data_IF_579652492525
#
_entry.id   IF_579652492525
#
_cell.length_a   1.000
_cell.length_b   1.000
_cell.length_c   1.000
_cell.angle_alpha   90.00
_cell.angle_beta   90.00
_cell.angle_gamma   90.00
#
_symmetry.space_group_name_H-M   'P 1'
#
loop_
_entity.id
_entity.type
_entity.pdbx_description
1 polymer ?
#
# COMPACT_ATOMS: atom_id res chain seq x y z
N UNK A 1 33.66 -30.92 31.64
CA UNK A 1 32.47 -29.67 32.24
C UNK A 1 32.14 -29.03 31.00
N UNK A 2 31.43 -29.52 29.82
CA UNK A 2 29.99 -29.44 29.54
C UNK A 2 29.38 -27.89 29.58
N UNK A 3 28.70 -27.60 28.75
CA UNK A 3 27.85 -27.96 27.50
C UNK A 3 27.01 -26.56 26.70
N UNK A 4 27.07 -26.40 25.34
CA UNK A 4 25.50 -26.06 24.71
C UNK A 4 25.27 -24.35 25.19
N UNK A 5 25.54 -23.64 24.04
CA UNK A 5 24.38 -23.50 23.14
C UNK A 5 24.55 -23.24 21.42
N UNK A 6 23.85 -24.33 20.62
CA UNK A 6 23.47 -24.71 19.40
C UNK A 6 22.43 -23.82 19.98
N UNK A 7 22.39 -22.98 18.75
CA UNK A 7 20.47 -22.75 18.21
C UNK A 7 20.65 -22.40 16.33
N UNK A 8 19.62 -22.79 15.71
CA UNK A 8 19.91 -23.33 14.86
C UNK A 8 19.60 -22.58 13.39
N UNK A 9 19.42 -22.66 12.33
CA UNK A 9 19.56 -21.49 10.74
C UNK A 9 18.01 -21.17 10.09
N UNK A 10 17.57 -20.84 9.29
CA UNK A 10 16.35 -20.74 8.70
C UNK A 10 15.32 -19.53 9.50
N UNK A 11 16.09 -18.32 8.34
CA UNK A 11 15.43 -16.92 7.48
C UNK A 11 15.59 -16.30 6.70
N UNK A 12 16.19 -17.09 5.97
CA UNK A 12 16.54 -16.50 4.61
C UNK A 12 16.11 -17.79 3.49
N UNK A 13 15.95 -19.02 3.46
CA UNK A 13 15.64 -20.17 2.41
C UNK A 13 13.89 -19.92 2.03
N UNK A 14 12.83 -19.49 3.48
CA UNK A 14 11.29 -19.86 3.36
C UNK A 14 10.92 -18.54 2.23
N UNK A 15 11.40 -17.38 2.58
CA UNK A 15 10.50 -16.04 1.78
C UNK A 15 10.64 -16.49 0.09
N UNK A 16 12.46 -16.54 -0.08
CA UNK A 16 13.10 -16.76 -1.34
C UNK A 16 12.24 -18.08 -1.86
N UNK A 17 11.89 -19.21 -1.50
CA UNK A 17 11.28 -20.38 -2.08
C UNK A 17 9.80 -20.01 -2.23
N UNK A 18 8.66 -19.31 -1.17
CA UNK A 18 7.79 -19.16 -1.96
C UNK A 18 7.93 -17.82 -2.45
N UNK A 19 8.58 -16.80 -3.09
CA UNK A 19 8.68 -16.27 -4.21
C UNK A 19 8.83 -16.93 -5.35
N UNK A 20 9.74 -17.67 -5.48
CA UNK A 20 10.04 -18.40 -6.50
C UNK A 20 8.75 -19.11 -6.93
N UNK A 21 8.08 -20.03 -5.75
CA UNK A 21 6.75 -20.82 -6.39
C UNK A 21 5.98 -19.99 -6.70
N UNK A 22 5.53 -18.49 -6.21
CA UNK A 22 4.58 -18.08 -7.14
C UNK A 22 5.13 -17.56 -8.55
N UNK A 23 5.95 -16.83 -8.40
CA UNK A 23 6.73 -16.80 -9.72
C UNK A 23 6.63 -18.06 -10.67
N UNK A 24 6.50 -19.27 -10.27
CA UNK A 24 6.55 -20.40 -11.21
C UNK A 24 4.54 -21.14 -11.71
N UNK A 25 4.19 -20.54 -10.27
CA UNK A 25 2.39 -20.32 -10.61
C UNK A 25 1.73 -19.52 -11.68
N UNK A 26 2.59 -18.20 -11.56
CA UNK A 26 1.84 -17.28 -12.89
C UNK A 26 2.37 -17.41 -13.79
N UNK A 27 4.01 -18.21 -13.80
CA UNK A 27 4.52 -18.59 -14.92
C UNK A 27 3.21 -20.05 -15.64
N UNK A 28 2.89 -20.83 -14.88
CA UNK A 28 1.97 -21.76 -15.53
C UNK A 28 0.76 -21.38 -16.11
N UNK A 29 0.42 -20.94 -15.23
CA UNK A 29 -0.87 -20.02 -15.03
C UNK A 29 -1.08 -18.92 -17.09
N UNK A 30 -0.42 -18.87 -17.16
CA UNK A 30 0.20 -18.12 -18.49
C UNK A 30 0.44 -18.84 -19.54
N UNK A 31 0.80 -19.82 -19.70
CA UNK A 31 1.36 -21.23 -19.98
C UNK A 31 0.24 -21.77 -20.68
N UNK A 32 -1.01 -22.19 -19.32
CA UNK A 32 -2.22 -22.63 -19.64
C UNK A 32 -3.05 -21.83 -20.40
N UNK A 33 -3.03 -20.66 -19.92
CA UNK A 33 -3.91 -19.85 -20.79
C UNK A 33 -3.62 -19.46 -22.34
N UNK A 34 -1.99 -19.67 -22.96
CA UNK A 34 -1.43 -19.21 -23.83
C UNK A 34 -2.10 -20.81 -24.62
N UNK A 35 -1.99 -21.97 -24.10
CA UNK A 35 -2.55 -23.32 -25.09
C UNK A 35 -3.74 -23.43 -24.86
N UNK A 36 -4.61 -22.81 -23.98
CA UNK A 36 -6.48 -22.78 -24.23
C UNK A 36 -6.48 -21.79 -25.69
N UNK A 37 -6.05 -20.65 -25.71
CA UNK A 37 -5.82 -19.73 -26.47
C UNK A 37 -5.43 -20.17 -28.05
N UNK A 38 -4.44 -20.77 -27.71
CA UNK A 38 -3.57 -21.37 -29.19
C UNK A 38 -4.79 -22.35 -29.65
N UNK A 39 -5.14 -23.57 -29.02
CA UNK A 39 -6.05 -24.79 -29.00
C UNK A 39 -7.11 -24.37 -29.77
N UNK A 40 -7.97 -23.04 -29.34
CA UNK A 40 -9.20 -23.32 -29.70
C UNK A 40 -8.81 -22.28 -31.17
N UNK A 41 -7.53 -20.99 -31.84
CA UNK A 41 -7.72 -20.53 -32.73
C UNK A 41 -6.89 -21.54 -33.58
N UNK A 42 -6.67 -22.88 -33.48
CA UNK A 42 -5.33 -23.95 -34.23
C UNK A 42 -7.36 -24.99 -34.69
N UNK A 43 -8.40 -24.82 -33.95
CA UNK A 43 -9.53 -25.85 -33.90
C UNK A 43 -10.55 -25.64 -35.05
N UNK A 44 -10.64 -24.17 -34.98
CA UNK A 44 -11.59 -23.68 -35.80
C UNK A 44 -11.01 -22.99 -37.26
N UNK A 45 -11.80 -23.14 -38.13
CA UNK A 45 -11.25 -22.52 -39.50
C UNK A 45 -11.39 -21.22 -39.65
N UNK A 46 -12.19 -20.76 -38.87
CA UNK A 46 -12.66 -19.16 -38.80
C UNK A 46 -12.39 -18.04 -37.95
N UNK A 47 -11.31 -17.56 -37.55
CA UNK A 47 -11.06 -16.54 -36.52
C UNK A 47 -11.75 -16.34 -35.99
N UNK A 48 -12.73 -15.07 -36.23
CA UNK A 48 -14.05 -14.56 -36.27
C UNK A 48 -15.20 -15.51 -35.51
N UNK A 49 -15.73 -16.56 -35.60
CA UNK A 49 -16.32 -17.62 -34.92
C UNK A 49 -15.96 -18.07 -33.71
N UNK A 50 -14.73 -17.71 -33.67
CA UNK A 50 -13.76 -18.47 -32.72
C UNK A 50 -13.71 -17.36 -31.48
N UNK A 51 -13.88 -15.99 -31.83
CA UNK A 51 -14.51 -14.77 -30.83
C UNK A 51 -15.22 -14.96 -29.64
N UNK A 52 -16.29 -15.55 -30.10
CA UNK A 52 -17.80 -16.04 -29.38
C UNK A 52 -17.05 -16.89 -28.29
N UNK A 53 -16.78 -18.18 -28.24
CA UNK A 53 -16.18 -18.98 -27.23
C UNK A 53 -15.18 -18.53 -26.62
N UNK A 54 -14.52 -18.00 -27.30
CA UNK A 54 -12.67 -17.07 -26.70
C UNK A 54 -13.05 -16.22 -25.52
N UNK A 55 -14.35 -15.16 -25.96
CA UNK A 55 -14.61 -14.32 -24.90
C UNK A 55 -15.82 -15.35 -23.49
N UNK A 56 -16.14 -15.98 -23.82
CA UNK A 56 -17.50 -16.77 -23.33
C UNK A 56 -15.68 -17.75 -22.10
N UNK A 57 -14.55 -18.02 -22.46
CA UNK A 57 -13.84 -19.17 -21.50
C UNK A 57 -13.19 -18.12 -21.02
N UNK A 58 -12.51 -16.73 -21.82
CA UNK A 58 -11.90 -15.49 -21.04
C UNK A 58 -12.80 -14.74 -19.92
N UNK A 59 -13.86 -14.71 -20.26
CA UNK A 59 -15.33 -14.60 -18.90
C UNK A 59 -15.12 -15.59 -18.09
N UNK A 60 -13.82 -15.71 -17.23
CA UNK A 60 -14.37 -16.42 -15.92
C UNK A 60 -15.12 -15.66 -15.04
N UNK A 61 -15.73 -16.22 -14.48
CA UNK A 61 -16.65 -15.55 -13.29
C UNK A 61 -15.49 -14.77 -12.29
N UNK A 62 -15.10 -13.70 -12.67
CA UNK A 62 -14.08 -12.72 -11.72
C UNK A 62 -13.17 -13.62 -11.28
N UNK A 63 -11.83 -14.29 -12.10
CA UNK A 63 -11.04 -14.83 -11.43
C UNK A 63 -9.99 -13.27 -10.83
N UNK A 64 -10.14 -13.21 -9.35
CA UNK A 64 -9.60 -11.78 -9.14
C UNK A 64 -8.25 -11.97 -9.16
N UNK A 65 -7.78 -11.27 -10.29
CA UNK A 65 -6.08 -11.01 -10.47
C UNK A 65 -5.45 -10.57 -9.00
N UNK A 66 -5.34 -11.28 -8.53
CA UNK A 66 -4.39 -11.29 -6.99
C UNK A 66 -3.50 -10.23 -7.48
N UNK A 67 -3.82 -8.97 -6.97
CA UNK A 67 -2.79 -8.23 -7.25
C UNK A 67 -1.21 -8.51 -6.30
N UNK A 68 -0.35 -8.46 -6.86
CA UNK A 68 0.98 -9.20 -5.95
C UNK A 68 0.46 -8.50 -4.33
N UNK A 69 0.67 -9.62 -3.40
CA UNK A 69 0.13 -8.85 -2.07
C UNK A 69 1.92 -8.08 -2.00
N UNK A 70 1.94 -6.70 -2.32
CA UNK A 70 3.08 -5.70 -1.79
C UNK A 70 3.31 -6.20 -0.43
N UNK A 71 4.35 -6.51 0.04
CA UNK A 71 4.56 -6.68 1.78
C UNK A 71 4.13 -5.47 2.44
N UNK A 72 3.93 -5.33 3.75
CA UNK A 72 3.62 -4.06 4.55
C UNK A 72 5.14 -3.17 4.38
N UNK A 73 5.63 -3.89 4.62
CA UNK A 73 6.87 -3.20 4.77
C UNK A 73 7.34 -1.70 3.51
N UNK A 74 7.36 -2.33 2.18
CA UNK A 74 7.31 -1.66 1.28
C UNK A 74 6.46 -0.52 1.01
N UNK A 75 5.26 -0.64 1.40
CA UNK A 75 4.46 -0.01 1.53
C UNK A 75 4.65 0.90 2.46
N UNK A 76 4.69 0.86 4.02
CA UNK A 76 5.39 1.81 4.37
C UNK A 76 6.47 2.71 4.42
N UNK A 77 7.49 1.68 3.49
CA UNK A 77 8.91 2.87 3.62
C UNK A 77 8.64 3.23 2.05
N UNK A 78 7.57 2.81 1.09
CA UNK A 78 7.10 4.45 0.02
C UNK A 78 5.95 4.88 0.74
N UNK A 79 5.22 5.20 1.31
CA UNK A 79 5.01 6.13 1.95
C UNK A 79 5.93 6.73 3.12
N UNK A 80 6.39 6.43 3.86
CA UNK A 80 7.67 7.02 4.57
C UNK A 80 8.54 7.67 3.48
N UNK A 81 8.70 7.86 2.21
CA UNK A 81 9.98 8.43 1.47
C UNK A 81 8.97 8.73 0.63
N UNK A 82 7.76 9.13 0.30
CA UNK A 82 7.29 9.97 -0.65
C UNK A 82 7.30 11.15 0.49
N UNK A 83 6.45 10.85 1.65
CA UNK A 83 6.38 11.93 3.12
C UNK A 83 7.17 12.43 3.31
N UNK A 84 8.66 12.10 2.78
CA UNK A 84 10.23 12.87 3.44
C UNK A 84 10.69 13.59 1.93
N UNK A 85 10.34 13.02 1.03
CA UNK A 85 10.40 13.74 -0.40
C UNK A 85 10.19 14.63 -0.46
N UNK A 86 8.95 15.34 0.37
CA UNK A 86 8.44 16.55 0.22
C UNK A 86 6.57 16.07 -0.98
N UNK A 87 6.64 14.98 -0.84
CA UNK A 87 5.16 14.55 -1.92
C UNK A 87 3.78 13.96 -0.75
N UNK A 88 3.14 14.86 0.47
CA UNK A 88 2.13 14.61 1.10
C UNK A 88 1.18 13.93 0.33
N UNK A 89 0.77 14.90 -1.10
CA UNK A 89 -0.26 14.48 -1.83
C UNK A 89 0.25 12.76 -2.18
N UNK A 90 1.16 12.16 -2.55
CA UNK A 90 0.80 10.84 -2.88
C UNK A 90 1.31 9.89 -1.52
N UNK A 91 1.75 10.22 -1.06
CA UNK A 91 2.14 9.92 0.84
C UNK A 91 0.56 9.22 0.74
N UNK A 92 -0.22 10.49 0.85
CA UNK A 92 -1.90 10.85 1.46
C UNK A 92 -2.50 9.49 0.17
N UNK A 93 -2.00 9.65 -0.91
CA UNK A 93 -3.09 8.55 -1.81
C UNK A 93 -2.64 6.99 -1.66
N UNK A 94 -1.44 7.17 -1.05
CA UNK A 94 -0.97 5.69 -0.68
C UNK A 94 -1.73 5.09 0.47
N UNK A 95 -1.65 6.10 1.45
CA UNK A 95 -1.85 6.26 2.58
C UNK A 95 -4.12 5.34 2.74
N UNK A 96 -4.60 6.39 1.85
CA UNK A 96 -5.83 5.78 1.54
C UNK A 96 -5.81 4.67 0.92
N UNK A 97 -5.12 4.09 0.09
CA UNK A 97 -4.93 2.53 -0.68
C UNK A 97 -4.68 1.97 0.26
N UNK A 98 -3.96 1.82 1.24
CA UNK A 98 -3.67 0.70 2.78
C UNK A 98 -4.82 0.98 3.26
N UNK A 99 -5.31 1.89 3.48
CA UNK A 99 -6.84 2.19 4.20
C UNK A 99 -8.10 0.68 3.43
N UNK A 100 -8.02 1.35 1.83
CA UNK A 100 -8.61 0.52 1.33
C UNK A 100 -8.60 -1.04 1.19
N UNK A 101 -7.60 -1.44 1.38
CA UNK A 101 -6.73 -2.65 1.55
C UNK A 101 -6.90 -3.53 3.27
N UNK A 102 -7.39 -2.26 3.77
CA UNK A 102 -6.92 -2.81 5.26
C UNK A 102 -5.83 -3.37 5.90
N UNK A 103 -4.70 -2.51 5.04
CA UNK A 103 -3.34 -2.35 5.60
C UNK A 103 -3.39 -1.98 6.79
N UNK A 104 -2.89 -1.55 7.91
CA UNK A 104 -2.59 -0.84 9.12
C UNK A 104 -0.88 -0.57 8.81
N UNK A 105 -0.97 0.97 8.39
CA UNK A 105 0.92 1.46 8.00
C UNK A 105 1.22 1.75 9.55
N UNK A 106 2.16 1.60 9.63
CA UNK A 106 3.15 1.57 11.15
C UNK A 106 3.31 3.24 11.80
N UNK A 107 2.85 3.30 12.66
CA UNK A 107 2.74 4.66 13.84
C UNK A 107 4.17 5.59 13.20
N UNK A 108 5.32 5.07 12.64
CA UNK A 108 6.24 6.21 12.25
C UNK A 108 6.24 6.31 11.13
N UNK A 109 5.25 5.63 10.35
CA UNK A 109 4.99 6.11 8.55
C UNK A 109 3.75 7.02 8.54
N UNK A 110 2.84 6.61 9.57
CA UNK A 110 1.85 7.79 10.01
C UNK A 110 2.43 8.92 10.04
N UNK A 111 3.18 9.46 11.59
CA UNK A 111 4.24 10.54 11.88
C UNK A 111 4.71 11.47 10.60
N UNK A 112 5.50 10.59 9.96
CA UNK A 112 5.73 10.78 8.33
C UNK A 112 5.14 11.55 7.64
N UNK A 113 3.98 10.95 7.33
CA UNK A 113 2.69 11.52 6.71
C UNK A 113 2.32 12.93 7.20
N UNK A 114 1.88 12.97 8.35
CA UNK A 114 1.28 14.27 9.63
C UNK A 114 2.25 15.61 8.93
N UNK A 115 3.85 14.63 9.96
CA UNK A 115 4.40 15.91 9.45
C UNK A 115 5.14 16.35 8.25
N UNK A 116 5.04 15.40 7.30
CA UNK A 116 4.76 16.49 5.75
C UNK A 116 3.89 17.10 5.31
N UNK A 117 2.20 16.83 5.92
CA UNK A 117 0.99 17.40 5.75
C UNK A 117 0.89 19.08 6.61
N UNK A 118 1.66 18.82 7.53
CA UNK A 118 1.49 20.01 8.55
C UNK A 118 2.72 20.94 8.36
N UNK A 119 4.12 20.11 7.92
CA UNK A 119 5.37 21.39 7.50
C UNK A 119 5.12 22.16 6.14
N UNK A 120 4.60 21.40 4.61
CA UNK A 120 4.70 21.86 3.53
C UNK A 120 3.89 23.01 3.50
N UNK A 121 2.77 22.60 3.93
CA UNK A 121 1.46 23.75 4.05
C UNK A 121 0.75 24.16 5.17
N UNK A 122 1.79 25.05 6.00
CA UNK A 122 1.30 25.33 7.26
C UNK A 122 0.47 26.14 7.54
N UNK A 123 -0.08 26.81 6.42
CA UNK A 123 -1.63 27.63 7.02
C UNK A 123 -2.36 27.58 5.52
N UNK A 124 -2.58 26.24 5.16
CA UNK A 124 -3.25 25.85 4.16
C UNK A 124 -4.61 24.93 4.97
N UNK A 125 -5.43 25.40 5.49
CA UNK A 125 -6.73 25.06 6.21
C UNK A 125 -6.71 23.03 5.71
N UNK A 126 -6.91 23.48 4.03
CA UNK A 126 -6.91 22.49 3.30
C UNK A 126 -5.56 20.98 3.87
N UNK A 127 -4.37 21.31 4.49
CA UNK A 127 -3.75 20.19 4.81
C UNK A 127 -3.95 20.36 6.23
N UNK A 128 -4.40 20.88 7.41
CA UNK A 128 -4.65 20.83 8.29
C UNK A 128 -6.08 19.95 8.54
N UNK A 129 -6.92 20.33 7.51
CA UNK A 129 -7.73 19.22 7.33
C UNK A 129 -7.96 17.28 6.82
N UNK A 130 -6.43 18.03 5.82
CA UNK A 130 -5.97 16.32 5.18
C UNK A 130 -5.68 15.21 6.67
N UNK A 131 -4.51 16.35 7.72
CA UNK A 131 -4.35 15.71 8.39
C UNK A 131 -4.36 15.31 10.06
N UNK A 132 -6.01 15.92 10.20
CA UNK A 132 -7.23 15.23 10.86
C UNK A 132 -7.53 14.10 10.21
N UNK A 133 -7.86 14.38 9.16
CA UNK A 133 -8.34 12.77 8.51
C UNK A 133 -7.37 11.77 8.38
N UNK A 134 -6.15 11.77 8.73
CA UNK A 134 -4.93 10.82 8.38
C UNK A 134 -5.24 10.69 9.81
N UNK A 135 -5.32 11.51 11.31
CA UNK A 135 -5.13 10.32 12.74
C UNK A 135 -6.38 10.22 12.85
N UNK A 136 -7.99 10.91 12.48
CA UNK A 136 -8.91 9.53 12.40
C UNK A 136 -9.17 8.25 11.91
N UNK A 137 -8.26 8.35 10.54
CA UNK A 137 -8.27 6.90 9.95
C UNK A 137 -7.59 6.43 10.24
N UNK A 138 -6.49 6.57 11.16
CA UNK A 138 -5.05 5.88 12.03
C UNK A 138 -5.85 5.26 12.98
N UNK A 139 -6.58 5.80 13.76
CA UNK A 139 -7.00 5.18 15.11
C UNK A 139 -7.94 4.11 14.52
N UNK A 140 -9.38 4.02 13.42
CA UNK A 140 -10.19 3.13 13.05
C UNK A 140 -9.39 2.00 12.39
N UNK A 141 -8.24 2.31 11.21
CA UNK A 141 -6.97 1.17 11.27
C UNK A 141 -5.96 0.71 12.72
N UNK A 142 -6.99 0.78 14.08
CA UNK A 142 -6.45 0.39 15.00
C UNK A 142 -4.92 0.63 15.27
N UNK A 143 -4.52 1.99 14.83
CA UNK A 143 -2.88 2.70 14.79
C UNK A 143 -3.12 3.40 16.53
N UNK A 144 -2.54 3.03 17.33
CA UNK A 144 -2.55 3.62 19.04
C UNK A 144 -1.77 5.18 18.41
N UNK A 145 -2.22 6.02 18.34
CA UNK A 145 -1.28 7.50 18.50
C UNK A 145 -0.34 7.33 19.95
N UNK A 146 0.62 8.22 19.80
CA UNK A 146 1.39 8.75 21.01
C UNK A 146 1.74 10.22 20.90
N UNK A 147 2.35 10.20 21.90
CA UNK A 147 3.20 11.91 21.96
C UNK A 147 3.31 12.87 21.09
N UNK A 148 4.45 12.05 20.39
CA UNK A 148 4.67 12.11 19.23
C UNK A 148 3.45 12.55 18.16
N UNK A 149 2.50 12.15 18.11
CA UNK A 149 1.13 11.73 17.08
C UNK A 149 0.73 13.09 17.71
N UNK A 150 0.29 13.02 18.71
CA UNK A 150 -0.10 14.88 19.28
C UNK A 150 0.82 16.09 19.23
N UNK A 151 1.69 16.20 19.99
CA UNK A 151 2.65 17.21 19.36
C UNK A 151 2.91 17.44 17.95
N UNK A 152 2.80 16.80 16.71
CA UNK A 152 2.82 17.11 15.38
C UNK A 152 1.22 17.96 15.08
N UNK A 153 0.31 17.09 15.48
CA UNK A 153 -1.04 17.98 15.19
C UNK A 153 -1.08 19.51 15.87
N UNK A 154 -0.83 19.35 17.01
CA UNK A 154 -0.37 20.72 18.04
C UNK A 154 0.05 21.60 17.12
N UNK A 155 1.49 21.26 16.85
CA UNK A 155 2.09 22.29 16.46
C UNK A 155 1.49 22.56 14.92
N UNK A 156 0.80 22.01 14.06
CA UNK A 156 -0.01 22.43 12.98
C UNK A 156 -1.39 23.28 13.20
N UNK A 157 -1.80 23.03 14.13
CA UNK A 157 -2.84 23.23 14.70
C UNK A 157 -2.45 24.86 15.06
N UNK A 158 -1.30 25.74 16.23
CA UNK A 158 -1.08 26.39 16.21
C UNK A 158 -0.94 27.28 14.70
N UNK A 159 -0.25 26.73 13.73
CA UNK A 159 0.30 27.54 12.49
C UNK A 159 -1.30 27.61 12.56
N UNK A 160 -2.03 27.00 11.99
CA UNK A 160 -3.44 27.97 11.82
C UNK A 160 -4.00 28.99 12.71
N UNK A 161 -3.74 28.88 13.84
CA UNK A 161 -4.36 29.87 14.55
C UNK A 161 -3.69 31.26 14.75
N UNK A 162 -1.99 31.12 14.35
CA UNK A 162 -1.13 31.81 14.52
C UNK A 162 -1.39 33.47 13.61
N UNK A 163 -2.65 33.16 12.68
CA UNK A 163 -2.89 33.95 11.40
C UNK A 163 -4.33 35.11 12.09
N UNK A 164 -4.96 34.37 12.51
CA UNK A 164 -6.83 35.07 12.78
C UNK A 164 -6.04 35.85 13.93
N UNK A 165 -5.64 35.59 15.31
CA UNK A 165 -5.01 36.26 16.13
C UNK A 165 -4.36 37.56 16.09
N UNK A 166 -3.12 37.41 15.22
CA UNK A 166 -2.35 37.73 14.62
C UNK A 166 -2.33 39.63 14.19
N UNK A 167 -3.23 39.58 13.50
CA UNK A 167 -3.74 40.75 12.55
C UNK A 167 -5.05 41.09 13.05
N UNK A 168 -5.66 40.66 14.57
CA UNK A 168 -7.13 40.98 15.30
C UNK A 168 -6.62 42.05 16.53
N UNK A 169 -5.11 42.38 16.38
CA UNK A 169 -4.81 43.75 17.65
C UNK A 169 -4.19 44.69 16.63
#
# INVERSE_FOLDING_TARGET
MSKLLETSPNMISEDTSEMLVQRGNETISRIRLLKTVTSILTSHPDPHSALKPLIQNLTLPTLPLRRPRLPQPLLDTSLSAYALSDHPDLAFQLFNKMKLLHIKPNLLTCHSLLSSLVRRHPHSSHSIHLSKQVFNDSLKLGITPNTTTFNILMHGSCLDNNFNDALAS
#
